data_IF_333811513008
#
_entry.id   IF_333811513008
#
_cell.length_a   1.000
_cell.length_b   1.000
_cell.length_c   1.000
_cell.angle_alpha   90.00
_cell.angle_beta   90.00
_cell.angle_gamma   90.00
#
_symmetry.space_group_name_H-M   'P 1'
#
loop_
_entity.id
_entity.type
_entity.pdbx_description
1 polymer ?
#
# COMPACT_ATOMS: atom_id res chain seq x y z
N UNK A 1 -10.75 -10.58 -32.01
CA UNK A 1 -9.55 -9.82 -30.94
C UNK A 1 -10.40 -9.06 -30.51
N UNK A 2 -10.62 -9.14 -29.15
CA UNK A 2 -11.59 -8.34 -28.16
C UNK A 2 -10.51 -7.12 -27.70
N UNK A 3 -10.26 -6.31 -27.92
CA UNK A 3 -9.67 -5.03 -27.31
C UNK A 3 -10.23 -4.96 -25.67
N UNK A 4 -9.14 -5.92 -24.97
CA UNK A 4 -9.37 -5.98 -23.92
C UNK A 4 -8.75 -4.39 -23.18
N UNK A 5 -9.60 -3.43 -22.61
CA UNK A 5 -9.12 -2.21 -22.79
C UNK A 5 -8.19 -1.97 -21.00
N UNK A 6 -7.07 -1.15 -20.78
CA UNK A 6 -6.51 -0.95 -19.95
C UNK A 6 -7.03 -1.27 -18.58
N UNK A 7 -6.09 -2.04 -17.93
CA UNK A 7 -6.53 -1.64 -16.45
C UNK A 7 -6.55 -0.65 -15.90
N UNK A 8 -7.43 -0.27 -14.55
CA UNK A 8 -7.02 0.88 -14.18
C UNK A 8 -6.20 0.76 -12.68
N UNK A 9 -5.45 1.64 -12.44
CA UNK A 9 -4.77 1.76 -11.22
C UNK A 9 -5.34 3.12 -10.53
N UNK A 10 -5.74 2.38 -8.88
CA UNK A 10 -6.61 3.86 -8.12
C UNK A 10 -6.01 3.67 -6.85
N UNK A 11 -5.32 4.64 -6.28
CA UNK A 11 -4.98 5.12 -4.83
C UNK A 11 -5.54 5.52 -4.11
N UNK A 12 -5.64 4.95 -2.78
CA UNK A 12 -6.13 5.92 -1.42
C UNK A 12 -5.14 6.62 -0.85
N UNK A 13 -5.63 7.96 -0.89
CA UNK A 13 -4.64 8.62 0.09
C UNK A 13 -5.36 9.74 1.24
N UNK A 14 -4.76 9.87 1.94
CA UNK A 14 -4.94 10.97 3.44
C UNK A 14 -4.55 10.49 4.56
N UNK A 15 -5.04 11.16 5.74
CA UNK A 15 -4.13 11.18 7.20
C UNK A 15 -4.75 9.67 7.93
N UNK A 16 -4.23 9.39 8.61
CA UNK A 16 -4.44 8.00 9.96
C UNK A 16 -5.92 8.70 10.07
N UNK A 17 -6.61 7.48 10.21
CA UNK A 17 -8.36 7.13 10.51
C UNK A 17 -8.94 8.11 9.55
N UNK A 18 -8.59 8.56 8.38
CA UNK A 18 -9.62 8.71 7.48
C UNK A 18 -10.52 7.94 6.58
N UNK A 19 -10.24 6.26 7.15
CA UNK A 19 -11.46 5.40 6.18
C UNK A 19 -10.80 5.09 4.88
N UNK A 20 -8.95 5.03 4.57
CA UNK A 20 -8.64 4.92 3.36
C UNK A 20 -9.04 3.38 3.17
N UNK A 21 -8.25 2.25 4.26
CA UNK A 21 -8.76 0.99 4.30
C UNK A 21 -9.78 0.29 3.73
N UNK A 22 -11.09 1.07 4.45
CA UNK A 22 -12.34 0.52 4.26
C UNK A 22 -13.07 1.27 3.17
N UNK A 23 -12.66 2.33 2.41
CA UNK A 23 -12.93 2.79 0.91
C UNK A 23 -12.67 1.55 0.05
N UNK A 24 -11.37 1.34 0.32
CA UNK A 24 -10.30 0.64 -0.70
C UNK A 24 -11.13 -0.73 -0.85
N UNK A 25 -11.37 -1.74 0.24
CA UNK A 25 -11.75 -2.66 0.49
C UNK A 25 -13.84 -2.71 -0.17
N UNK A 26 -14.72 -1.66 0.05
CA UNK A 26 -15.73 -1.61 -0.87
C UNK A 26 -15.52 -1.77 -1.84
N UNK A 27 -14.21 -0.62 -2.44
CA UNK A 27 -14.39 -0.81 -4.10
C UNK A 27 -14.12 -2.00 -4.74
N UNK A 28 -13.02 -2.54 -3.95
CA UNK A 28 -12.71 -3.90 -4.86
C UNK A 28 -13.82 -4.58 -4.30
N UNK A 29 -14.74 -5.22 -3.13
CA UNK A 29 -15.79 -5.61 -3.54
C UNK A 29 -16.65 -5.56 -4.51
N UNK A 30 -16.55 -4.21 -4.42
CA UNK A 30 -17.76 -3.71 -5.70
C UNK A 30 -17.31 -4.28 -7.29
N UNK A 31 -15.87 -4.24 -7.58
CA UNK A 31 -15.52 -4.21 -8.94
C UNK A 31 -15.08 -5.97 -9.24
N UNK A 32 -15.25 -6.59 -7.80
CA UNK A 32 -15.53 -8.21 -8.35
C UNK A 32 -13.54 -8.64 -8.22
N UNK A 33 -14.16 -9.83 -8.89
CA UNK A 33 -13.12 -10.53 -8.35
C UNK A 33 -11.20 -10.91 -9.27
N UNK A 34 -11.53 -9.37 -10.67
CA UNK A 34 -10.50 -9.32 -11.15
C UNK A 34 -9.90 -7.62 -10.33
N UNK A 35 -10.39 -7.41 -9.33
CA UNK A 35 -9.97 -6.21 -8.77
C UNK A 35 -8.66 -7.09 -8.15
N UNK A 36 -7.51 -6.17 -7.94
CA UNK A 36 -6.52 -6.33 -7.02
C UNK A 36 -6.69 -5.49 -5.73
N UNK A 37 -6.57 -5.90 -4.59
CA UNK A 37 -5.82 -5.00 -3.36
C UNK A 37 -4.80 -5.15 -3.11
N UNK A 38 -4.33 -3.86 -3.21
CA UNK A 38 -2.61 -3.76 -2.54
C UNK A 38 -2.72 -2.71 -1.66
N UNK A 39 -1.17 -2.33 -1.03
CA UNK A 39 -1.41 -1.17 -0.27
C UNK A 39 0.12 -1.20 0.28
N UNK A 40 0.84 0.32 0.22
CA UNK A 40 1.92 0.91 0.60
C UNK A 40 2.26 1.50 1.46
N UNK A 41 3.02 1.66 2.58
CA UNK A 41 4.35 0.45 2.04
C UNK A 41 3.97 -0.48 3.05
N UNK A 42 4.37 -1.93 2.12
CA UNK A 42 3.71 -3.09 2.55
C UNK A 42 3.22 -3.84 0.97
N UNK A 43 2.31 -4.97 1.01
CA UNK A 43 2.02 -5.35 -0.12
C UNK A 43 2.13 -6.47 -0.57
N UNK A 44 3.95 -6.95 -0.42
CA UNK A 44 4.29 -8.19 -0.95
C UNK A 44 5.02 -8.70 0.35
N UNK A 45 5.30 -10.07 -0.03
CA UNK A 45 5.97 -10.59 1.51
C UNK A 45 6.91 -9.75 1.74
N UNK A 46 8.42 -9.41 1.24
CA UNK A 46 9.45 -9.01 1.48
C UNK A 46 8.94 -7.77 2.10
N UNK A 47 7.96 -6.88 1.63
CA UNK A 47 7.70 -5.11 1.39
C UNK A 47 6.93 -5.12 3.11
N UNK A 48 6.34 -6.48 3.60
CA UNK A 48 5.89 -6.20 5.02
C UNK A 48 6.53 -6.74 5.69
N UNK A 49 8.30 -7.42 5.45
CA UNK A 49 9.32 -7.33 6.36
C UNK A 49 9.97 -5.79 6.40
N UNK A 50 10.10 -5.14 5.95
CA UNK A 50 10.51 -3.77 5.56
C UNK A 50 9.25 -3.01 6.14
N UNK A 51 8.31 -3.05 6.16
CA UNK A 51 6.97 -1.94 6.59
C UNK A 51 6.61 -3.13 8.30
N UNK A 52 7.39 -3.81 8.84
CA UNK A 52 7.75 -3.61 10.03
C UNK A 52 8.75 -2.90 10.99
N UNK A 53 9.79 -2.73 10.46
CA UNK A 53 11.20 -2.26 10.02
C UNK A 53 10.81 -0.46 9.89
N UNK A 54 9.36 -0.75 9.54
CA UNK A 54 8.71 0.95 10.34
C UNK A 54 7.87 1.45 10.41
N UNK A 55 6.55 0.93 10.94
CA UNK A 55 5.44 0.67 11.74
C UNK A 55 5.85 0.48 13.58
N UNK A 56 6.75 -0.93 13.92
CA UNK A 56 7.13 -1.04 15.36
C UNK A 56 8.09 -0.51 15.87
N UNK A 57 8.43 -0.45 16.90
CA UNK A 57 9.37 0.21 17.45
C UNK A 57 8.97 1.40 18.14
N UNK A 58 10.82 2.21 18.86
CA UNK A 58 10.47 3.15 19.14
C UNK A 58 10.32 4.26 18.31
N UNK A 59 9.89 5.79 18.74
CA UNK A 59 9.78 6.31 17.58
C UNK A 59 11.03 7.52 17.43
N UNK A 60 11.43 7.90 16.66
CA UNK A 60 12.68 8.56 15.54
C UNK A 60 13.98 7.66 15.97
N UNK A 61 13.31 5.95 15.48
CA UNK A 61 14.48 5.41 15.43
C UNK A 61 15.57 5.41 14.27
N UNK A 62 15.00 5.99 13.56
CA UNK A 62 15.86 6.37 12.15
C UNK A 62 15.87 7.56 11.82
N UNK A 63 16.99 7.98 10.89
CA UNK A 63 16.90 9.35 10.38
C UNK A 63 15.79 9.53 9.36
N UNK A 64 15.86 10.23 9.03
CA UNK A 64 14.74 11.00 7.84
C UNK A 64 15.32 10.13 6.59
N UNK A 65 16.54 10.03 6.04
CA UNK A 65 17.36 9.45 4.97
C UNK A 65 17.08 7.83 5.02
N UNK A 66 17.14 7.00 6.10
CA UNK A 66 16.85 5.54 6.68
C UNK A 66 15.57 5.68 6.37
N UNK A 67 14.63 5.98 7.26
CA UNK A 67 12.83 5.85 6.79
C UNK A 67 12.29 6.45 5.25
N UNK A 68 13.20 7.14 4.56
CA UNK A 68 12.58 7.30 3.28
C UNK A 68 13.29 6.27 2.43
N UNK A 69 14.49 5.60 2.55
CA UNK A 69 14.70 4.45 1.74
C UNK A 69 14.26 3.38 2.22
N UNK A 70 13.64 2.91 3.71
CA UNK A 70 12.57 1.58 3.52
C UNK A 70 11.88 1.66 3.09
N UNK A 71 11.19 3.08 3.67
CA UNK A 71 9.41 3.21 2.84
C UNK A 71 9.85 3.06 1.42
N UNK A 72 11.00 3.36 0.71
CA UNK A 72 10.57 3.50 -0.96
C UNK A 72 11.10 2.05 -1.03
N UNK A 73 11.89 1.57 -0.52
CA UNK A 73 12.16 -0.49 -0.53
C UNK A 73 11.12 -1.52 -0.42
N UNK A 74 10.14 -0.90 0.62
CA UNK A 74 8.76 -1.08 0.60
C UNK A 74 7.40 -0.91 -0.66
N UNK A 75 7.82 -0.77 -1.46
CA UNK A 75 7.22 -0.25 -2.40
C UNK A 75 6.99 -1.45 -3.84
N UNK A 76 8.39 -2.29 -3.15
CA UNK A 76 8.38 -3.83 -4.73
C UNK A 76 8.25 -4.90 -4.05
#
# INVERSE_FOLDING_TARGET
MVDAGAGRFISFEGIDGSGKSTQARRLTETLGPKALLTREPGGAPGAEEIRRLLVEGAPARWSPETEILLFTAARR
#
